data_IF_744590713166
#
_entry.id   IF_744590713166
#
_cell.length_a   1.000
_cell.length_b   1.000
_cell.length_c   1.000
_cell.angle_alpha   90.00
_cell.angle_beta   90.00
_cell.angle_gamma   90.00
#
_symmetry.space_group_name_H-M   'P 1'
#
loop_
_entity.id
_entity.type
_entity.pdbx_description
1 polymer ?
#
# COMPACT_ATOMS: atom_id res chain seq x y z
N UNK A 1 2.87 32.75 -2.29
CA UNK A 1 3.01 31.39 -1.80
C UNK A 1 3.84 30.69 -3.02
N UNK A 2 5.77 29.88 -2.58
CA UNK A 2 6.19 29.89 -3.99
C UNK A 2 6.16 28.27 -3.95
N UNK A 3 5.62 28.06 -5.13
CA UNK A 3 5.68 26.42 -5.85
C UNK A 3 7.24 26.68 -5.92
N UNK A 4 7.83 24.98 -4.81
CA UNK A 4 9.05 25.14 -5.12
C UNK A 4 8.92 23.53 -6.15
N UNK A 5 9.52 23.67 -7.55
CA UNK A 5 9.87 22.73 -8.25
C UNK A 5 10.59 21.87 -7.68
N UNK A 6 10.21 20.68 -7.28
CA UNK A 6 11.53 19.80 -7.11
C UNK A 6 11.89 18.91 -8.52
N UNK A 7 12.94 19.44 -8.85
CA UNK A 7 13.69 18.66 -9.86
C UNK A 7 14.52 17.34 -9.12
N UNK A 8 13.56 16.33 -9.41
CA UNK A 8 14.39 15.28 -9.56
C UNK A 8 15.29 14.87 -10.36
N UNK A 9 16.59 14.53 -9.43
CA UNK A 9 18.07 14.78 -10.15
C UNK A 9 17.87 13.04 -10.01
N UNK A 10 17.90 12.47 -8.86
CA UNK A 10 18.23 11.00 -8.54
C UNK A 10 17.46 9.99 -8.12
N UNK A 11 17.54 8.86 -7.85
CA UNK A 11 16.29 7.93 -7.51
C UNK A 11 16.39 8.14 -6.14
N UNK A 12 17.31 8.49 -5.71
CA UNK A 12 17.14 8.83 -4.00
C UNK A 12 16.46 9.99 -3.97
N UNK A 13 16.66 11.25 -4.46
CA UNK A 13 15.55 12.22 -4.10
C UNK A 13 14.27 11.76 -4.60
N UNK A 14 13.96 11.35 -5.74
CA UNK A 14 12.68 10.55 -5.96
C UNK A 14 12.06 9.86 -4.61
N UNK A 15 12.77 8.91 -4.37
CA UNK A 15 12.10 8.34 -3.47
C UNK A 15 12.16 8.69 -1.99
N UNK A 16 12.87 9.64 -1.62
CA UNK A 16 12.79 10.73 -0.10
C UNK A 16 12.10 11.78 -0.24
N UNK A 17 10.85 12.01 -1.38
CA UNK A 17 10.37 12.89 -1.80
C UNK A 17 8.74 12.11 -1.59
N UNK A 18 8.94 10.93 -1.58
CA UNK A 18 7.70 10.12 -1.23
C UNK A 18 7.17 10.22 0.08
N UNK A 19 6.47 11.11 0.63
CA UNK A 19 5.33 10.89 2.07
C UNK A 19 4.83 9.61 2.16
N UNK A 20 3.65 9.35 1.33
CA UNK A 20 2.75 8.41 1.26
C UNK A 20 2.70 7.20 0.10
N UNK A 21 2.86 6.30 -0.13
CA UNK A 21 2.10 4.94 -0.76
C UNK A 21 0.64 4.60 -0.64
N UNK A 22 -0.30 4.45 -1.90
CA UNK A 22 -1.13 4.12 -1.44
C UNK A 22 -1.58 2.94 -3.10
N UNK A 23 -1.93 1.58 -1.94
CA UNK A 23 -1.95 0.69 -2.80
C UNK A 23 -3.07 0.47 -2.91
N UNK A 24 -3.92 0.03 -4.36
CA UNK A 24 -5.26 -0.79 -4.53
C UNK A 24 -4.50 -1.06 -6.10
N UNK A 25 -5.51 -2.45 -5.34
CA UNK A 25 -5.66 -4.03 -6.53
C UNK A 25 -7.06 -3.11 -7.38
N UNK A 26 -6.37 -3.79 -8.57
CA UNK A 26 -7.51 -3.15 -9.78
C UNK A 26 -7.75 -4.43 -10.57
N UNK A 27 -7.86 -5.46 -10.02
CA UNK A 27 -8.42 -6.59 -10.71
C UNK A 27 -7.48 -7.72 -11.45
N UNK A 28 -5.90 -7.78 -10.61
CA UNK A 28 -5.32 -9.16 -10.95
C UNK A 28 -5.57 -10.13 -10.91
N UNK A 29 -6.24 -10.87 -12.30
CA UNK A 29 -7.43 -12.31 -11.95
C UNK A 29 -6.44 -12.97 -11.84
N UNK A 30 -5.63 -13.57 -11.54
CA UNK A 30 -4.00 -14.01 -10.62
C UNK A 30 -3.35 -14.05 -9.89
N UNK A 31 -2.47 -14.62 -9.11
CA UNK A 31 -1.53 -14.35 -8.06
C UNK A 31 -0.55 -13.45 -8.52
N UNK A 32 -0.13 -12.50 -7.59
CA UNK A 32 1.00 -11.54 -7.95
C UNK A 32 0.02 -10.27 -7.37
N UNK A 33 -1.57 -10.61 -6.82
CA UNK A 33 -1.68 -8.87 -6.89
C UNK A 33 -1.60 -7.88 -5.79
N UNK A 34 -0.65 -8.90 -5.66
CA UNK A 34 0.45 -8.41 -3.68
C UNK A 34 1.66 -8.67 -3.79
N UNK A 35 2.63 -7.84 -3.23
CA UNK A 35 4.24 -7.85 -3.23
C UNK A 35 3.91 -8.77 -1.84
N UNK A 36 5.05 -10.10 -2.09
CA UNK A 36 5.01 -10.80 -1.11
C UNK A 36 6.37 -11.23 -0.61
N UNK A 37 7.18 -10.52 -1.75
CA UNK A 37 8.81 -10.36 -1.70
C UNK A 37 9.35 -9.87 -0.40
N UNK A 38 10.00 -10.21 0.63
CA UNK A 38 10.36 -9.33 1.89
C UNK A 38 11.25 -8.02 1.53
N UNK A 39 11.99 -8.62 0.43
CA UNK A 39 14.13 -7.97 0.45
C UNK A 39 13.20 -6.63 -0.29
N UNK A 40 11.56 -6.17 -0.78
CA UNK A 40 11.48 -4.92 -1.26
C UNK A 40 10.98 -3.88 0.43
N UNK A 41 10.61 -5.04 0.93
CA UNK A 41 10.18 -3.83 2.45
C UNK A 41 11.34 -4.14 3.20
N UNK A 42 12.20 -4.80 3.26
CA UNK A 42 13.15 -4.24 4.21
C UNK A 42 14.40 -3.00 3.35
N UNK A 43 14.12 -3.32 2.09
CA UNK A 43 14.63 -1.95 1.43
C UNK A 43 14.34 -0.20 1.85
N UNK A 44 12.87 -0.48 2.11
CA UNK A 44 12.00 0.31 2.78
C UNK A 44 12.55 0.75 3.79
N UNK A 45 12.35 0.04 4.94
CA UNK A 45 12.50 0.01 6.25
C UNK A 45 14.23 0.74 6.60
N UNK A 46 15.31 0.32 5.99
CA UNK A 46 16.62 0.29 5.63
C UNK A 46 16.68 1.77 5.06
N UNK A 47 16.52 2.32 4.46
CA UNK A 47 16.15 3.58 3.60
C UNK A 47 15.48 4.97 5.06
N UNK A 48 14.40 4.25 5.62
CA UNK A 48 13.84 5.11 6.17
C UNK A 48 14.62 5.47 7.77
N UNK A 49 15.42 4.31 8.24
CA UNK A 49 16.68 4.16 9.37
C UNK A 49 17.57 5.15 9.09
N UNK A 50 17.89 5.09 7.61
CA UNK A 50 19.30 5.71 7.09
C UNK A 50 19.19 7.23 6.90
N UNK A 51 17.94 7.72 7.51
CA UNK A 51 16.93 9.50 7.39
C UNK A 51 16.14 9.74 6.16
N UNK A 52 16.03 8.91 5.50
CA UNK A 52 14.73 9.21 4.90
C UNK A 52 13.89 9.50 5.42
N UNK A 53 12.49 10.38 4.88
CA UNK A 53 11.57 10.83 5.80
C UNK A 53 10.59 9.75 6.25
N UNK A 54 9.64 9.81 6.84
CA UNK A 54 8.51 9.61 7.53
C UNK A 54 8.12 8.81 6.32
N UNK A 55 7.40 7.81 6.32
CA UNK A 55 6.77 6.95 5.02
C UNK A 55 5.58 6.71 5.61
N UNK A 56 4.10 6.66 4.83
CA UNK A 56 3.13 6.09 5.05
C UNK A 56 2.15 5.18 4.04
N UNK A 57 2.06 3.82 4.35
CA UNK A 57 2.05 3.30 3.30
C UNK A 57 0.57 2.25 3.65
N UNK A 58 -0.61 2.95 2.29
CA UNK A 58 -1.76 2.48 3.36
C UNK A 58 -1.91 1.28 1.87
N UNK A 59 -2.74 0.53 2.23
CA UNK A 59 -3.40 -0.31 1.34
C UNK A 59 -5.24 -0.34 1.37
N UNK A 60 -5.47 0.04 0.07
CA UNK A 60 -6.58 -0.04 -0.23
C UNK A 60 -7.36 -1.60 -0.48
N UNK A 61 -8.91 -1.66 -0.17
CA UNK A 61 -9.55 -2.60 -0.90
C UNK A 61 -11.00 -3.06 -0.39
N UNK A 62 -11.90 -3.29 -0.33
CA UNK A 62 -12.94 -3.82 -0.98
C UNK A 62 -13.45 -5.28 0.13
N UNK A 63 -14.38 -5.79 0.14
CA UNK A 63 -15.12 -6.68 0.48
C UNK A 63 -15.13 -7.93 -0.33
N UNK A 64 -15.46 -6.98 -1.98
CA UNK A 64 -15.65 -8.02 -2.96
C UNK A 64 -14.01 -8.34 -3.43
N UNK A 65 -13.20 -7.58 -2.83
CA UNK A 65 -11.76 -8.31 -3.25
C UNK A 65 -11.09 -8.92 -1.98
N UNK A 66 -11.23 -8.65 -1.06
CA UNK A 66 -10.33 -9.42 -0.01
C UNK A 66 -11.28 -10.52 0.85
N UNK A 67 -12.27 -10.85 0.06
CA UNK A 67 -12.94 -11.74 0.90
C UNK A 67 -13.92 -12.74 -0.45
N UNK A 68 -12.94 -12.68 -1.81
CA UNK A 68 -13.55 -13.58 -2.64
C UNK A 68 -12.97 -14.88 -2.22
N UNK A 69 -14.03 -15.73 -2.22
CA UNK A 69 -14.06 -17.31 -1.93
C UNK A 69 -13.27 -18.18 -3.13
N UNK A 70 -13.96 -17.56 -4.70
CA UNK A 70 -13.40 -17.72 -5.56
C UNK A 70 -11.63 -17.43 -5.25
N UNK A 71 -11.61 -16.43 -5.28
CA UNK A 71 -9.97 -15.85 -5.45
C UNK A 71 -9.47 -15.61 -3.96
N UNK A 72 -9.05 -17.03 -3.10
CA UNK A 72 -8.56 -16.74 -2.11
C UNK A 72 -7.00 -16.33 -1.75
N UNK A 73 -6.04 -16.55 -3.04
CA UNK A 73 -5.26 -16.31 -2.67
C UNK A 73 -5.19 -14.44 -2.92
N UNK A 74 -6.15 -14.49 -3.60
CA UNK A 74 -6.25 -12.10 -2.75
C UNK A 74 -5.77 -12.21 -1.65
N UNK A 75 -6.66 -12.71 -0.80
CA UNK A 75 -6.41 -12.46 0.62
C UNK A 75 -5.21 -12.60 1.36
N UNK A 76 -4.59 -13.97 1.05
CA UNK A 76 -3.47 -14.16 1.56
C UNK A 76 -2.01 -13.38 1.01
N UNK A 77 -2.35 -13.21 -0.47
CA UNK A 77 -1.34 -11.89 -0.41
C UNK A 77 -1.40 -10.84 0.21
N UNK A 78 -2.27 -10.36 -0.05
CA UNK A 78 -2.44 -8.98 0.82
C UNK A 78 -2.26 -9.38 2.43
N UNK A 79 -2.61 -10.34 2.61
CA UNK A 79 -2.21 -10.29 4.66
C UNK A 79 -1.09 -10.81 4.55
N UNK A 80 0.07 -11.38 3.67
CA UNK A 80 0.96 -11.29 3.59
C UNK A 80 1.88 -10.09 3.80
N UNK A 81 1.83 -9.42 2.44
CA UNK A 81 2.04 -8.25 2.22
C UNK A 81 1.87 -6.85 3.88
N UNK A 82 0.65 -7.47 4.76
CA UNK A 82 0.43 -6.79 5.59
C UNK A 82 1.81 -7.04 6.64
N UNK A 83 1.43 -8.01 7.04
CA UNK A 83 2.62 -8.57 7.75
C UNK A 83 4.05 -8.65 7.70
N UNK A 84 4.18 -8.21 6.55
CA UNK A 84 5.95 -7.98 5.91
C UNK A 84 5.68 -6.52 6.10
N UNK A 85 5.15 -5.57 6.12
CA UNK A 85 4.83 -4.15 6.20
C UNK A 85 5.12 -3.71 7.59
N UNK A 86 4.15 -4.33 8.57
CA UNK A 86 4.04 -4.57 10.13
C UNK A 86 5.52 -5.06 10.66
N UNK A 87 6.11 -5.79 10.00
CA UNK A 87 7.79 -6.02 10.60
C UNK A 87 8.27 -5.40 10.63
N UNK A 88 8.53 -4.75 9.01
CA UNK A 88 9.06 -3.44 8.80
C UNK A 88 9.17 -1.99 9.50
N UNK A 89 7.78 -1.82 9.88
CA UNK A 89 7.59 -0.62 10.51
C UNK A 89 7.75 -0.61 11.65
N UNK A 90 7.88 -2.16 12.80
CA UNK A 90 8.61 -2.20 13.75
C UNK A 90 9.66 -2.05 13.94
N UNK A 91 10.69 -2.18 12.42
CA UNK A 91 12.31 -1.85 12.51
C UNK A 91 13.04 -0.69 12.27
N UNK A 92 11.99 -0.14 12.09
CA UNK A 92 11.84 1.48 10.92
C UNK A 92 12.08 2.80 11.94
N UNK A 93 11.86 2.61 13.66
CA UNK A 93 12.07 3.48 14.24
C UNK A 93 10.59 4.30 14.16
N UNK A 94 9.74 3.94 14.02
CA UNK A 94 8.22 4.20 14.17
C UNK A 94 8.83 5.40 12.62
N UNK A 95 9.31 5.30 11.86
CA UNK A 95 9.29 5.70 10.39
C UNK A 95 8.39 5.29 8.86
N UNK A 96 7.94 4.36 9.35
CA UNK A 96 6.87 3.71 8.41
C UNK A 96 5.85 3.64 9.41
N UNK A 97 4.48 4.02 8.62
CA UNK A 97 2.91 4.02 9.58
C UNK A 97 2.75 3.23 8.00
N UNK A 98 1.43 1.99 8.32
CA UNK A 98 1.20 0.75 7.72
C UNK A 98 -0.51 0.89 8.08
N UNK A 99 -1.29 1.41 7.03
CA UNK A 99 -2.94 1.00 7.56
C UNK A 99 -3.58 0.34 6.41
N UNK A 100 -4.76 -0.10 6.53
CA UNK A 100 -5.53 -0.43 5.61
C UNK A 100 -6.49 -0.41 5.88
N UNK A 101 -7.29 0.41 4.64
CA UNK A 101 -8.32 1.13 4.35
C UNK A 101 -9.25 -0.14 3.95
N UNK A 102 -10.69 -0.33 4.04
CA UNK A 102 -11.74 -1.02 4.11
C UNK A 102 -12.98 -0.45 3.58
N UNK A 103 -13.69 -0.59 1.94
CA UNK A 103 -14.26 0.12 1.48
C UNK A 103 -15.77 -0.69 1.25
N UNK A 104 -16.82 -0.11 1.44
CA UNK A 104 -18.16 -0.70 1.06
C UNK A 104 -18.54 -2.06 2.34
N UNK A 105 -18.10 -2.13 2.96
CA UNK A 105 -18.12 -2.62 4.12
C UNK A 105 -19.54 -3.12 4.93
N UNK A 106 -20.69 -1.43 4.58
CA UNK A 106 -22.01 -2.05 4.76
C UNK A 106 -23.04 -2.43 3.39
N UNK A 107 -22.02 -3.34 2.40
CA UNK A 107 -23.35 -3.30 1.06
C UNK A 107 -22.99 -4.66 0.87
N UNK A 108 -23.50 -5.08 0.00
CA UNK A 108 -23.57 -6.74 -0.42
C UNK A 108 -22.38 -6.43 -1.23
N UNK A 109 -21.72 -7.62 -1.60
CA UNK A 109 -20.59 -7.86 -2.47
C UNK A 109 -21.39 -7.52 -3.95
N UNK A 110 -20.69 -6.85 -4.77
CA UNK A 110 -20.93 -7.16 -6.27
C UNK A 110 -19.42 -6.87 -6.75
N UNK A 111 -19.60 -6.61 -8.47
CA UNK A 111 -18.78 -6.57 -9.23
C UNK A 111 -18.12 -5.41 -9.30
N UNK A 112 -19.06 -3.84 -8.91
CA UNK A 112 -19.13 -2.94 -9.17
C UNK A 112 -18.15 -2.30 -8.45
N UNK A 113 -18.33 -3.00 -6.84
CA UNK A 113 -17.23 -2.22 -6.15
C UNK A 113 -15.69 -2.45 -6.47
N UNK A 114 -15.22 -3.33 -7.16
CA UNK A 114 -14.60 -4.13 -7.89
C UNK A 114 -13.22 -2.28 -8.44
N UNK A 115 -14.78 -1.82 -9.14
CA UNK A 115 -14.38 -0.41 -9.94
C UNK A 115 -14.05 0.71 -9.03
N UNK A 116 -15.19 1.04 -8.60
CA UNK A 116 -15.75 1.92 -7.36
C UNK A 116 -14.75 2.56 -6.66
N UNK A 117 -14.10 1.60 -5.63
CA UNK A 117 -12.67 2.38 -5.31
C UNK A 117 -11.70 3.05 -5.76
N UNK A 118 -11.87 3.28 -6.97
CA UNK A 118 -11.28 4.37 -7.49
C UNK A 118 -11.43 5.55 -7.50
N UNK A 119 -12.76 5.38 -7.12
CA UNK A 119 -13.35 6.97 -7.11
C UNK A 119 -13.58 7.19 -5.84
N UNK A 120 -13.26 6.23 -5.10
CA UNK A 120 -13.80 6.46 -3.49
C UNK A 120 -12.06 6.19 -2.47
N UNK A 121 -11.17 6.20 -2.95
CA UNK A 121 -9.68 6.07 -2.43
C UNK A 121 -9.64 7.31 -2.20
N UNK A 122 -9.01 7.03 -0.58
CA UNK A 122 -9.34 8.64 0.11
C UNK A 122 -7.34 8.73 0.37
N UNK A 123 -6.72 9.73 -0.32
CA UNK A 123 -5.43 10.03 -0.40
C UNK A 123 -4.95 11.25 0.08
N UNK A 124 -6.19 11.62 1.18
CA UNK A 124 -5.88 12.52 1.83
C UNK A 124 -5.24 12.52 3.73
#
# INVERSE_FOLDING_TARGET
MTFAYIVLKTKETLLNSISEIHYVDVGLNSTGAYLTNHDVFERISKRLIQGARQLRFVLHGTLRQWTDEQRVWIQKEKDKMLLLLESEAGKSGAKLDVLARYYFGDKPTNIQMHFEIIESLDVS
#
